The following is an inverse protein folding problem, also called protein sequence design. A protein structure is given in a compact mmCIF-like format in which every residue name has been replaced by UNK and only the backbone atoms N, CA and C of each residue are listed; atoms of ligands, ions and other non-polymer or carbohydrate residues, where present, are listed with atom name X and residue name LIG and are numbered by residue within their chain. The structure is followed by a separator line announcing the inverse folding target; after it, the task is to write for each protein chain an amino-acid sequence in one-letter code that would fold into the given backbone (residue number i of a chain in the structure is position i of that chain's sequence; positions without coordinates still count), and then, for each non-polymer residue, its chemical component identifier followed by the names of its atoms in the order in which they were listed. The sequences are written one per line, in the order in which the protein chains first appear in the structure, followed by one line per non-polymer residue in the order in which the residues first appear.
data_IF_410446035013
#
_entry.id   IF_410446035013
#
_cell.length_a   1.000
_cell.length_b   1.000
_cell.length_c   1.000
_cell.angle_alpha   90.00
_cell.angle_beta   90.00
_cell.angle_gamma   90.00
#
_symmetry.space_group_name_H-M   'P 1'
#
loop_
_entity.id
_entity.type
_entity.pdbx_description
1 polymer ?
#
# COMPACT_ATOMS: atom_id res chain seq x y z
N UNK A 1 -13.04 -2.97 5.06
CA UNK A 1 -14.23 -3.18 5.55
C UNK A 1 -15.01 -2.33 6.54
N UNK A 2 -16.32 -2.86 6.37
CA UNK A 2 -17.37 -1.80 7.23
C UNK A 2 -18.48 -2.73 8.28
N UNK A 3 -18.32 -2.20 9.10
CA UNK A 3 -18.62 -2.84 10.46
C UNK A 3 -20.14 -1.52 10.91
N UNK A 4 -21.40 -2.48 11.29
CA UNK A 4 -22.29 -1.82 11.36
C UNK A 4 -22.43 -1.78 13.20
N UNK A 5 -22.35 -1.16 13.75
CA UNK A 5 -22.69 -1.03 15.04
C UNK A 5 -24.31 -0.32 15.44
N UNK A 6 -25.33 -1.57 15.08
CA UNK A 6 -26.49 -1.21 14.88
C UNK A 6 -27.49 -0.92 16.45
N UNK A 7 -26.69 -1.09 17.89
CA UNK A 7 -27.45 -1.10 19.13
C UNK A 7 -26.58 -0.94 20.25
N UNK A 8 -26.21 -0.28 20.98
CA UNK A 8 -25.94 -0.70 21.94
C UNK A 8 -25.81 -1.71 23.05
N UNK A 9 -26.50 -2.81 22.41
CA UNK A 9 -25.99 -4.40 23.23
C UNK A 9 -24.88 -4.90 21.90
N UNK A 10 -24.66 -4.12 21.09
CA UNK A 10 -23.72 -5.08 20.40
C UNK A 10 -22.08 -4.59 21.40
N UNK A 11 -21.06 -5.07 21.09
CA UNK A 11 -20.16 -5.33 22.28
C UNK A 11 -19.26 -3.82 21.36
N UNK A 12 -18.37 -3.73 22.59
CA UNK A 12 -17.94 -2.32 22.85
C UNK A 12 -16.66 -2.60 21.90
N UNK A 13 -16.31 -3.82 22.23
CA UNK A 13 -15.07 -3.66 20.72
C UNK A 13 -15.31 -5.19 19.90
N UNK A 14 -14.74 -5.28 18.54
CA UNK A 14 -14.93 -5.89 17.63
C UNK A 14 -13.26 -6.36 17.50
N UNK A 15 -12.82 -7.50 17.75
CA UNK A 15 -11.88 -8.32 17.75
C UNK A 15 -11.64 -8.89 16.54
N UNK A 16 -10.65 -8.97 15.79
CA UNK A 16 -10.32 -9.33 13.95
C UNK A 16 -8.95 -9.91 14.44
N UNK A 17 -8.87 -11.64 14.05
CA UNK A 17 -7.77 -12.18 13.92
C UNK A 17 -6.75 -11.74 13.16
N UNK A 18 -5.45 -11.34 13.42
CA UNK A 18 -4.47 -10.72 12.23
C UNK A 18 -3.41 -11.92 11.77
N UNK A 19 -3.29 -12.28 10.74
CA UNK A 19 -2.52 -12.82 10.39
C UNK A 19 -1.35 -12.21 9.78
N UNK A 20 -0.37 -12.16 10.14
CA UNK A 20 1.18 -11.41 9.59
C UNK A 20 1.60 -12.42 9.18
N UNK A 21 2.57 -11.83 8.08
CA UNK A 21 3.51 -12.76 7.54
C UNK A 21 4.91 -13.11 8.41
N UNK A 22 5.44 -14.36 7.85
CA UNK A 22 6.61 -14.45 8.58
C UNK A 22 7.66 -13.85 8.40
N UNK A 23 8.47 -13.46 9.35
CA UNK A 23 9.28 -12.50 9.62
C UNK A 23 9.14 -10.76 9.94
N UNK A 24 7.75 -10.84 10.54
CA UNK A 24 7.18 -9.75 10.83
C UNK A 24 6.76 -9.30 11.85
N UNK A 25 6.05 -8.34 13.17
CA UNK A 25 5.39 -8.08 13.66
C UNK A 25 4.55 -7.05 14.11
N UNK A 26 3.75 -6.94 15.12
CA UNK A 26 2.54 -5.51 15.17
C UNK A 26 2.99 -5.18 16.18
N UNK A 27 2.87 -3.34 15.93
CA UNK A 27 3.40 -2.46 17.21
C UNK A 27 2.48 -1.45 17.03
N UNK A 28 2.02 -1.22 17.91
CA UNK A 28 1.10 0.02 18.63
C UNK A 28 1.66 1.14 18.08
N UNK A 29 1.17 2.06 17.21
CA UNK A 29 1.08 3.28 16.91
C UNK A 29 -0.09 4.10 17.45
N UNK A 30 0.21 5.33 17.17
CA UNK A 30 -0.67 6.64 18.02
C UNK A 30 -2.56 5.88 17.81
N UNK A 31 -2.33 5.98 16.99
CA UNK A 31 -4.02 5.14 16.39
C UNK A 31 -3.95 4.64 15.40
N UNK A 32 -2.93 3.84 14.69
CA UNK A 32 -2.89 2.73 13.80
C UNK A 32 -2.39 1.53 14.80
N UNK A 33 -2.29 0.01 13.85
CA UNK A 33 -1.66 -1.10 14.41
C UNK A 33 -0.10 -1.17 13.07
N UNK A 34 0.59 -0.48 13.25
CA UNK A 34 1.82 -0.97 12.17
C UNK A 34 2.15 -2.78 12.24
N UNK A 35 2.28 -2.84 10.46
CA UNK A 35 3.02 -4.10 10.54
C UNK A 35 4.35 -4.26 9.99
N UNK A 36 5.27 -4.56 11.04
CA UNK A 36 6.63 -4.13 10.66
C UNK A 36 7.78 -5.59 10.32
N UNK A 37 8.60 -5.61 9.29
CA UNK A 37 9.70 -6.56 9.45
C UNK A 37 10.57 -6.40 10.73
N UNK A 38 10.52 -7.67 10.92
CA UNK A 38 11.76 -8.17 12.11
C UNK A 38 12.96 -7.67 12.10
N UNK A 39 13.60 -6.80 13.19
CA UNK A 39 15.10 -6.05 12.92
C UNK A 39 15.72 -7.69 12.73
N UNK A 40 16.72 -7.11 12.07
CA UNK A 40 18.00 -8.04 12.32
C UNK A 40 19.22 -7.26 12.60
N UNK A 41 20.44 -7.89 13.19
CA UNK A 41 21.99 -6.91 12.92
C UNK A 41 22.16 -5.97 11.96
N UNK A 42 22.58 -4.58 12.19
CA UNK A 42 22.16 -3.75 10.55
C UNK A 42 21.36 -3.32 9.84
N UNK A 43 19.85 -3.93 10.26
CA UNK A 43 19.01 -3.99 9.38
C UNK A 43 17.32 -3.35 10.53
N UNK A 44 17.32 -2.34 10.72
CA UNK A 44 16.15 -1.98 11.73
C UNK A 44 14.84 -2.72 11.08
N UNK A 45 14.23 -2.30 11.77
CA UNK A 45 12.89 -2.75 11.35
C UNK A 45 12.15 -1.71 10.96
N UNK A 46 11.54 -2.11 10.01
CA UNK A 46 10.60 -1.32 8.39
C UNK A 46 8.87 -1.43 8.59
N UNK A 47 8.39 -0.81 8.84
CA UNK A 47 6.90 -0.37 8.42
C UNK A 47 6.71 -1.30 6.90
N UNK A 48 5.76 -2.55 7.10
CA UNK A 48 5.30 -2.91 5.70
C UNK A 48 3.84 -2.47 5.56
N UNK A 49 2.99 -2.50 6.89
CA UNK A 49 1.52 -2.28 6.68
C UNK A 49 1.26 -1.54 7.47
N UNK A 50 0.11 -0.73 7.44
CA UNK A 50 -0.59 -0.26 8.37
C UNK A 50 -2.18 -0.45 8.44
N UNK A 51 -2.35 -1.13 9.60
CA UNK A 51 -3.95 -0.61 9.49
C UNK A 51 -4.53 0.27 10.56
N UNK A 52 -5.69 1.13 10.07
CA UNK A 52 -6.28 2.21 10.56
C UNK A 52 -8.12 2.25 10.24
N UNK A 53 -8.25 3.12 11.48
CA UNK A 53 -9.58 3.12 11.02
C UNK A 53 -9.94 4.02 10.13
N UNK A 54 -10.11 4.85 9.58
CA UNK A 54 -10.16 6.06 8.73
C UNK A 54 -11.37 7.19 9.03
N UNK A 55 -12.59 6.29 9.00
CA UNK A 55 -13.80 6.70 9.16
C UNK A 55 -14.61 5.95 10.29
N UNK A 56 -14.74 6.85 11.37
CA UNK A 56 -16.03 6.02 11.83
C UNK A 56 -17.29 7.22 12.03
N UNK A 57 -18.73 7.35 11.96
CA UNK A 57 -19.88 8.07 12.02
C UNK A 57 -20.80 7.46 12.67
N UNK A 58 -21.60 8.23 14.02
CA UNK A 58 -23.32 7.98 14.35
C UNK A 58 -23.81 8.07 13.77
N UNK A 59 -24.99 8.16 14.08
CA UNK A 59 -26.53 7.91 13.42
C UNK A 59 -26.78 9.20 12.43
N UNK A 60 -26.22 10.28 12.90
CA UNK A 60 -26.15 12.30 12.46
C UNK A 60 -25.20 12.42 11.55
N UNK A 61 -24.65 11.54 11.34
CA UNK A 61 -23.24 11.68 10.69
C UNK A 61 -22.03 11.96 11.11
N UNK A 62 -22.05 12.69 12.49
CA UNK A 62 -20.98 13.03 13.42
C UNK A 62 -20.13 12.06 13.70
N UNK A 63 -18.41 12.65 12.86
CA UNK A 63 -17.04 11.57 13.66
C UNK A 63 -17.36 10.73 14.53
N UNK A 64 -16.86 9.50 15.16
CA UNK A 64 -16.49 9.21 16.31
C UNK A 64 -15.09 8.32 16.51
N UNK A 65 -14.78 8.86 17.24
CA UNK A 65 -13.19 8.44 17.76
C UNK A 65 -13.21 6.63 17.84
N UNK A 66 -12.52 6.23 17.18
CA UNK A 66 -12.19 4.97 16.87
C UNK A 66 -10.62 4.43 17.39
N UNK A 67 -9.83 3.60 18.25
CA UNK A 67 -8.78 3.49 18.15
C UNK A 67 -8.35 1.84 17.99
N UNK A 68 -7.81 1.41 16.95
CA UNK A 68 -7.35 0.10 16.76
C UNK A 68 -5.81 -0.27 17.86
N UNK A 69 -6.42 -1.34 18.62
CA UNK A 69 -5.65 -1.76 19.56
C UNK A 69 -5.24 -3.12 19.12
N UNK A 70 -3.85 -3.64 19.30
CA UNK A 70 -3.16 -4.73 19.87
C UNK A 70 -4.11 -5.35 20.81
N UNK A 71 -4.58 -6.61 20.28
CA UNK A 71 -5.21 -7.69 21.63
C UNK A 71 -4.79 -8.86 21.37
N UNK A 72 -4.54 -9.66 22.56
CA UNK A 72 -3.81 -10.37 22.52
C UNK A 72 -5.12 -11.72 23.29
N UNK A 73 -5.25 -12.54 22.86
CA UNK A 73 -6.32 -13.92 23.46
C UNK A 73 -4.75 -14.87 23.98
N UNK A 74 -4.86 -14.48 25.60
CA UNK A 74 -3.16 -15.53 26.23
C UNK A 74 -3.87 -16.80 25.79
N UNK A 75 -5.16 -17.62 25.49
CA UNK A 75 -5.23 -18.74 24.50
C UNK A 75 -4.83 -19.20 23.89
N UNK A 76 -4.48 -18.30 23.03
CA UNK A 76 -4.65 -18.68 21.09
C UNK A 76 -3.17 -18.55 20.92
N UNK A 77 -2.42 -17.76 21.29
CA UNK A 77 -1.08 -17.13 20.78
C UNK A 77 -1.54 -16.73 19.37
N UNK A 78 -2.46 -16.12 19.78
CA UNK A 78 -2.73 -15.20 18.41
C UNK A 78 -2.74 -14.02 18.43
N UNK A 79 -2.31 -12.64 17.62
CA UNK A 79 -2.17 -11.64 17.42
C UNK A 79 -3.75 -10.93 16.74
N UNK A 80 -4.57 -10.36 17.78
CA UNK A 80 -5.40 -10.06 17.51
C UNK A 80 -5.51 -7.98 17.30
N UNK A 81 -6.71 -7.91 16.60
CA UNK A 81 -7.04 -6.38 16.20
C UNK A 81 -8.21 -6.06 16.63
N UNK A 82 -8.27 -5.37 18.24
CA UNK A 82 -9.31 -4.95 18.61
C UNK A 82 -9.56 -3.55 17.86
N UNK A 83 -11.08 -3.12 17.74
CA UNK A 83 -11.18 -1.82 17.73
C UNK A 83 -12.05 -1.37 18.71
N UNK A 84 -11.28 -0.27 19.89
CA UNK A 84 -11.86 0.53 20.74
C UNK A 84 -12.49 1.59 20.55
N UNK A 85 -13.96 1.74 20.63
CA UNK A 85 -14.96 2.88 20.36
C UNK A 85 -14.64 3.94 21.27
N UNK A 86 -14.09 3.48 22.27
CA UNK A 86 -14.63 4.68 23.56
C UNK A 86 -15.42 4.37 24.22
N UNK A 87 -16.07 5.39 25.04
CA UNK A 87 -17.12 5.34 26.37
C UNK A 87 -18.80 5.25 25.03
N UNK A 88 -19.47 4.24 25.82
CA UNK A 88 -20.56 3.79 24.85
C UNK A 88 -21.29 5.22 24.93
N UNK A 89 -21.56 6.06 23.92
CA UNK A 89 -23.58 6.56 23.50
C UNK A 89 -24.14 6.48 23.12
N UNK A 90 -25.49 5.83 24.06
CA UNK A 90 -26.42 5.55 23.89
C UNK A 90 -27.27 6.49 22.60
N UNK A 91 -26.83 7.73 21.86
CA UNK A 91 -27.36 7.91 21.22
C UNK A 91 -26.69 8.25 20.15
N UNK A 92 -25.51 7.63 19.67
CA UNK A 92 -24.50 7.76 18.44
C UNK A 92 -24.48 6.66 17.44
N UNK A 93 -26.17 5.21 17.73
CA UNK A 93 -26.48 4.34 16.84
C UNK A 93 -27.21 4.22 15.51
N UNK A 94 -27.21 3.70 14.62
CA UNK A 94 -25.94 2.91 14.31
C UNK A 94 -24.80 4.09 14.20
N UNK A 95 -23.27 3.08 14.21
CA UNK A 95 -22.20 3.66 13.82
C UNK A 95 -21.64 2.56 12.86
N UNK A 96 -20.97 3.65 12.06
CA UNK A 96 -20.38 2.81 10.88
C UNK A 96 -18.74 3.34 10.85
N UNK A 97 -17.98 2.02 10.91
CA UNK A 97 -17.14 1.97 11.15
C UNK A 97 -16.24 0.78 10.02
N UNK A 98 -15.50 1.97 9.85
CA UNK A 98 -14.24 1.56 7.92
C UNK A 98 -13.19 1.17 8.42
N UNK A 99 -12.59 0.25 8.26
CA UNK A 99 -11.17 -0.71 9.11
C UNK A 99 -10.65 -1.11 7.74
N UNK A 100 -9.53 0.13 7.44
CA UNK A 100 -8.85 0.24 6.11
C UNK A 100 -7.33 -0.44 6.68
N UNK A 101 -7.02 -1.76 5.82
CA UNK A 101 -5.12 -2.01 5.57
C UNK A 101 -4.86 -1.51 4.36
N UNK A 102 -3.67 -0.76 4.39
CA UNK A 102 -2.86 -0.43 3.76
C UNK A 102 -1.24 -0.98 3.80
N UNK A 103 -0.79 -2.12 2.68
CA UNK A 103 0.31 -2.51 2.63
C UNK A 103 1.24 -1.34 2.50
N UNK A 104 2.24 -0.59 2.64
CA UNK A 104 2.96 -0.02 2.66
C UNK A 104 4.22 0.21 3.89
N UNK A 105 5.45 0.95 3.26
CA UNK A 105 6.82 1.29 3.76
C UNK A 105 7.01 2.46 4.79
N UNK A 106 5.38 3.14 4.26
CA UNK A 106 5.49 4.79 4.78
C UNK A 106 4.24 4.60 5.86
N UNK A 107 4.85 4.88 7.01
CA UNK A 107 3.44 4.40 8.13
C UNK A 107 2.25 5.82 7.85
N UNK A 108 1.37 5.24 7.78
CA UNK A 108 0.07 6.22 8.01
C UNK A 108 -0.18 7.02 9.55
N UNK A 109 -0.30 7.97 9.25
CA UNK A 109 -0.79 8.68 10.78
C UNK A 109 -2.21 8.34 11.16
N UNK A 110 -2.87 7.85 12.06
CA UNK A 110 -4.23 7.46 12.00
C UNK A 110 -4.45 8.28 12.78
N UNK A 111 -3.77 9.66 13.33
CA UNK A 111 -4.48 10.89 13.93
C UNK A 111 -4.21 11.89 13.14
N UNK A 112 -5.96 12.74 13.20
CA UNK A 112 -5.82 14.30 13.53
C UNK A 112 -5.55 15.44 12.51
N UNK A 113 -5.48 14.73 11.04
CA UNK A 113 -6.23 16.17 10.53
C UNK A 113 -7.90 16.60 10.31
N UNK A 114 -8.42 17.93 10.38
CA UNK A 114 -9.59 17.94 10.18
C UNK A 114 -10.47 17.53 8.51
N UNK A 115 -10.22 16.74 7.65
CA UNK A 115 -10.24 16.43 6.55
C UNK A 115 -10.75 15.01 5.71
N UNK A 116 -10.73 14.44 6.82
CA UNK A 116 -11.23 12.77 6.50
C UNK A 116 -12.68 12.78 6.85
N UNK A 117 -13.68 13.33 5.60
CA UNK A 117 -14.84 12.44 5.12
C UNK A 117 -14.63 11.10 4.76
N UNK A 118 -13.54 10.60 4.65
CA UNK A 118 -12.74 9.65 3.37
C UNK A 118 -12.58 10.59 2.00
N UNK A 119 -12.01 10.03 1.27
CA UNK A 119 -12.22 10.53 0.04
C UNK A 119 -13.62 10.69 -0.76
N UNK A 120 -14.23 11.44 -0.99
CA UNK A 120 -15.58 11.03 -1.48
C UNK A 120 -14.89 10.24 -2.99
N UNK A 121 -16.23 9.70 -3.40
CA UNK A 121 -16.31 9.31 -4.78
C UNK A 121 -15.98 10.88 -5.73
N UNK A 122 -15.38 10.10 -6.36
CA UNK A 122 -14.50 11.20 -7.15
C UNK A 122 -13.56 11.33 -7.17
N UNK A 123 -12.85 11.41 -5.40
CA UNK A 123 -11.57 11.52 -5.28
C UNK A 123 -11.34 13.30 -4.42
N UNK A 124 -10.74 13.58 -3.64
CA UNK A 124 -10.59 14.59 -3.00
C UNK A 124 -9.78 15.81 -3.60
N UNK A 125 -9.59 16.90 -2.65
CA UNK A 125 -8.58 17.86 -3.08
C UNK A 125 -7.26 17.60 -3.74
N UNK A 126 -6.69 18.47 -4.01
CA UNK A 126 -4.81 17.83 -4.66
C UNK A 126 -4.28 17.51 -2.68
N UNK A 127 -4.89 18.39 -1.74
CA UNK A 127 -4.37 17.71 -0.50
C UNK A 127 -4.93 16.34 0.13
N UNK A 128 -5.52 16.14 -0.66
CA UNK A 128 -6.22 15.33 0.06
C UNK A 128 -5.80 13.55 -1.18
N UNK A 129 -5.81 14.29 -1.88
CA UNK A 129 -5.00 13.13 -2.71
C UNK A 129 -3.01 12.63 -2.37
N UNK A 130 -2.34 14.41 -2.07
CA UNK A 130 -1.19 14.03 -1.38
C UNK A 130 -1.23 13.56 -0.03
N UNK A 131 -2.62 13.55 0.60
CA UNK A 131 -2.40 12.82 1.87
C UNK A 131 -2.73 11.28 1.68
N UNK A 132 -3.21 10.51 0.64
CA UNK A 132 -2.75 8.89 0.29
C UNK A 132 -1.43 9.13 -0.45
N UNK A 133 -0.48 9.78 -0.39
CA UNK A 133 0.92 9.44 -0.25
C UNK A 133 0.60 9.25 -1.72
N UNK A 134 0.18 9.43 -2.71
CA UNK A 134 0.78 8.66 -4.07
C UNK A 134 1.85 8.76 -4.36
N UNK A 135 2.64 7.95 -4.97
CA UNK A 135 4.10 8.27 -5.57
C UNK A 135 4.14 8.46 -6.26
N UNK A 136 4.64 8.95 -7.22
CA UNK A 136 4.65 9.48 -8.35
C UNK A 136 5.76 8.34 -9.46
N UNK A 137 5.22 8.80 -10.59
CA UNK A 137 6.20 7.58 -11.34
C UNK A 137 7.97 8.08 -11.06
N UNK A 138 9.29 7.10 -10.70
CA UNK A 138 10.20 7.36 -10.56
C UNK A 138 10.48 8.05 -11.88
N UNK A 139 11.43 9.16 -11.64
CA UNK A 139 12.22 9.93 -12.99
C UNK A 139 13.40 9.12 -13.61
N UNK A 140 13.87 8.23 -12.89
CA UNK A 140 15.45 7.80 -13.22
C UNK A 140 15.08 6.12 -13.52
N UNK A 141 13.48 5.88 -14.07
CA UNK A 141 13.34 4.37 -14.49
C UNK A 141 13.83 4.50 -15.87
N UNK A 142 14.83 3.31 -15.96
CA UNK A 142 14.57 3.53 -17.55
C UNK A 142 13.79 2.38 -18.85
N UNK A 143 13.32 3.03 -19.58
CA UNK A 143 12.68 2.15 -20.57
C UNK A 143 13.60 2.04 -21.31
N UNK A 144 13.07 0.03 -21.76
CA UNK A 144 14.60 -0.38 -22.52
C UNK A 144 13.87 -1.41 -23.04
N UNK A 145 12.71 -1.80 -23.90
CA UNK A 145 11.92 -3.63 -24.01
C UNK A 145 12.73 -3.93 -24.92
N UNK A 146 13.40 -3.20 -25.76
CA UNK A 146 14.48 -4.13 -26.62
C UNK A 146 15.91 -4.31 -26.13
N UNK A 147 15.97 -3.88 -24.50
CA UNK A 147 17.59 -4.44 -24.45
C UNK A 147 18.68 -3.75 -24.75
N UNK A 148 18.45 -2.60 -25.79
CA UNK A 148 19.95 -2.06 -25.72
C UNK A 148 20.77 -1.64 -24.90
N UNK A 149 20.63 -1.15 -23.91
CA UNK A 149 21.46 -0.55 -22.86
C UNK A 149 21.67 -2.20 -21.69
N UNK A 150 21.13 -3.57 -22.03
CA UNK A 150 21.52 -4.28 -21.26
C UNK A 150 22.72 -4.85 -21.61
N UNK A 151 23.46 -4.88 -19.89
CA UNK A 151 24.68 -5.39 -19.61
C UNK A 151 24.57 -6.79 -20.58
N UNK A 152 26.06 -7.50 -21.55
CA UNK A 152 26.73 -8.85 -21.90
C UNK A 152 25.90 -9.97 -20.95
N UNK A 153 26.10 -9.74 -19.53
CA UNK A 153 26.16 -10.43 -18.24
C UNK A 153 24.94 -10.67 -17.98
N UNK A 154 23.81 -10.01 -18.44
CA UNK A 154 22.69 -9.54 -17.53
C UNK A 154 21.54 -10.31 -18.31
N UNK A 155 20.74 -11.59 -17.70
CA UNK A 155 19.31 -12.27 -18.41
C UNK A 155 18.76 -11.64 -18.92
N UNK A 156 18.69 -11.85 -20.22
CA UNK A 156 17.82 -11.00 -21.22
C UNK A 156 15.82 -11.13 -21.07
N UNK A 157 15.83 -11.78 -19.96
CA UNK A 157 14.17 -12.43 -19.74
C UNK A 157 14.19 -11.22 -18.39
N UNK A 158 14.91 -11.41 -17.50
CA UNK A 158 14.72 -10.97 -16.31
C UNK A 158 15.71 -9.10 -16.41
N UNK A 159 16.27 -8.70 -17.45
CA UNK A 159 16.44 -7.42 -17.74
C UNK A 159 14.79 -6.86 -18.63
N UNK A 160 14.25 -7.38 -19.23
CA UNK A 160 12.96 -7.12 -20.21
C UNK A 160 11.85 -6.55 -19.06
N UNK A 161 12.23 -8.04 -18.35
CA UNK A 161 10.87 -7.81 -17.31
C UNK A 161 11.25 -6.23 -15.99
N UNK A 162 12.58 -5.35 -15.98
CA UNK A 162 12.64 -4.85 -15.11
C UNK A 162 12.67 -3.43 -16.51
N UNK A 163 12.97 -3.57 -17.42
CA UNK A 163 12.65 -2.21 -18.46
C UNK A 163 11.41 -2.28 -19.00
N UNK A 164 10.55 -2.50 -19.03
CA UNK A 164 9.46 -2.82 -19.36
C UNK A 164 8.78 -1.36 -19.87
N UNK A 165 8.11 -1.17 -20.92
CA UNK A 165 7.22 0.55 -21.19
C UNK A 165 5.92 0.34 -20.94
N UNK A 166 5.52 -0.58 -19.80
CA UNK A 166 4.00 -1.08 -19.52
C UNK A 166 4.13 -1.93 -18.58
N UNK A 167 2.86 -1.89 -17.61
CA UNK A 167 2.62 -2.75 -16.50
C UNK A 167 2.68 -4.08 -17.36
N UNK A 168 3.75 -5.53 -17.10
CA UNK A 168 3.79 -7.01 -17.13
C UNK A 168 2.45 -7.74 -16.68
N UNK A 169 1.69 -7.28 -15.78
CA UNK A 169 0.64 -7.76 -15.39
C UNK A 169 -0.89 -7.27 -15.97
N UNK A 170 -0.44 -6.60 -17.02
CA UNK A 170 -1.91 -6.28 -17.31
C UNK A 170 -1.87 -4.06 -17.78
N UNK A 171 -3.02 -3.71 -17.73
CA UNK A 171 -3.39 -2.36 -18.03
C UNK A 171 -2.36 -1.34 -17.52
N UNK A 172 -1.79 -0.52 -17.88
CA UNK A 172 -1.66 0.79 -16.93
C UNK A 172 -2.31 1.79 -16.35
N UNK A 173 -3.18 1.86 -16.05
CA UNK A 173 -4.07 1.95 -15.88
C UNK A 173 -5.64 1.91 -15.40
N UNK A 174 -6.21 1.76 -14.49
CA UNK A 174 -7.95 1.40 -14.31
C UNK A 174 -8.66 3.03 -14.69
N UNK A 175 -9.56 2.74 -15.39
CA UNK A 175 -10.78 3.73 -16.04
C UNK A 175 -12.14 3.40 -15.82
N UNK A 176 -12.92 4.45 -15.47
CA UNK A 176 -14.28 3.92 -15.23
C UNK A 176 -14.99 4.70 -16.23
N UNK A 177 -16.13 4.25 -16.20
CA UNK A 177 -17.51 4.75 -17.31
C UNK A 177 -17.54 6.06 -17.29
N UNK A 178 -17.34 6.80 -16.32
CA UNK A 178 -17.14 8.36 -16.20
C UNK A 178 -15.85 8.84 -16.52
N UNK A 179 -14.99 8.63 -16.87
CA UNK A 179 -13.59 8.69 -17.24
C UNK A 179 -12.65 9.18 -16.43
N UNK A 180 -13.03 9.13 -14.76
CA UNK A 180 -11.91 9.08 -13.86
C UNK A 180 -11.10 7.88 -14.32
N UNK A 181 -9.60 8.18 -13.95
CA UNK A 181 -8.57 6.82 -14.20
C UNK A 181 -7.55 7.22 -12.62
N UNK A 182 -7.45 6.06 -12.56
CA UNK A 182 -6.27 5.46 -11.54
C UNK A 182 -5.01 5.35 -12.08
N UNK A 183 -4.04 6.03 -12.49
CA UNK A 183 -2.79 5.56 -13.07
C UNK A 183 -1.96 3.72 -12.00
N UNK A 184 -1.55 3.15 -12.78
CA UNK A 184 -1.14 1.89 -12.27
C UNK A 184 0.73 1.95 -12.70
N UNK A 185 0.92 2.85 -13.93
CA UNK A 185 1.98 2.11 -14.36
C UNK A 185 3.41 2.70 -13.46
N UNK A 186 3.15 4.40 -12.63
CA UNK A 186 4.12 4.62 -11.65
C UNK A 186 4.57 3.41 -10.78
N UNK A 187 3.47 2.45 -9.90
CA UNK A 187 3.70 1.71 -9.28
C UNK A 187 4.74 -0.01 -9.81
N UNK A 188 4.33 -0.04 -11.55
CA UNK A 188 4.82 -1.37 -12.11
C UNK A 188 6.41 -0.90 -12.20
N UNK A 189 6.93 0.50 -12.37
CA UNK A 189 8.19 1.12 -12.45
C UNK A 189 8.75 1.12 -11.44
N UNK A 190 8.08 1.55 -10.02
CA UNK A 190 8.86 1.58 -9.26
C UNK A 190 8.50 -0.38 -8.31
N UNK A 191 7.94 -0.62 -8.69
CA UNK A 191 8.20 -2.43 -8.34
C UNK A 191 9.28 -2.76 -9.06
N UNK A 192 9.65 -2.51 -10.30
CA UNK A 192 10.71 -3.05 -11.28
C UNK A 192 11.89 -2.07 -10.58
N UNK A 193 11.89 -1.08 -10.09
CA UNK A 193 13.38 -0.83 -9.49
C UNK A 193 13.68 -1.19 -7.96
N UNK A 194 12.51 -1.61 -7.76
CA UNK A 194 12.54 -2.14 -6.24
C UNK A 194 13.24 -3.61 -6.31
N UNK A 195 12.67 -4.66 -6.86
CA UNK A 195 13.37 -5.64 -7.40
C UNK A 195 15.13 -5.67 -7.70
N UNK A 196 15.16 -4.44 -8.47
CA UNK A 196 16.77 -4.11 -9.05
C UNK A 196 17.41 -4.41 -7.73
N UNK A 197 16.99 -4.19 -6.62
CA UNK A 197 17.82 -3.87 -5.44
C UNK A 197 18.04 -5.50 -4.38
N UNK A 198 16.82 -6.13 -4.86
CA UNK A 198 16.99 -7.63 -4.01
C UNK A 198 17.91 -8.32 -4.76
N UNK A 199 18.34 -9.20 -3.41
CA UNK A 199 18.17 -9.54 -2.05
C UNK A 199 18.75 -8.54 -1.02
N UNK A 200 19.65 -7.76 -1.42
CA UNK A 200 20.72 -6.68 -1.03
C UNK A 200 20.28 -5.73 -0.06
N UNK A 201 19.30 -4.93 -0.62
CA UNK A 201 18.88 -4.16 0.39
C UNK A 201 17.25 -4.23 0.68
N UNK A 202 16.80 -5.20 -0.12
CA UNK A 202 15.33 -5.45 0.42
C UNK A 202 14.45 -6.43 -0.13
N UNK A 203 13.49 -7.44 0.24
CA UNK A 203 13.17 -8.51 -0.16
C UNK A 203 12.00 -8.65 -1.81
N UNK A 204 11.74 -9.01 -2.75
CA UNK A 204 10.54 -9.52 -3.28
C UNK A 204 10.04 -9.44 -3.20
N UNK A 205 9.11 -9.81 -1.77
CA UNK A 205 7.57 -9.40 -1.01
C UNK A 205 7.85 -8.50 -0.98
N UNK A 206 8.42 -7.20 -0.35
CA UNK A 206 8.36 -6.29 0.24
C UNK A 206 8.01 -4.93 -0.80
N UNK A 207 9.21 -5.50 -2.15
CA UNK A 207 8.52 -4.86 -3.53
C UNK A 207 7.35 -4.98 -4.01
N UNK A 208 6.76 -6.23 -4.38
CA UNK A 208 5.32 -6.53 -4.53
C UNK A 208 3.85 -5.78 -3.67
N UNK A 209 4.15 -6.01 -2.10
CA UNK A 209 3.42 -5.44 -0.99
C UNK A 209 3.42 -4.20 -1.89
N UNK A 210 4.67 -3.17 -2.03
CA UNK A 210 4.72 -1.69 -1.91
C UNK A 210 4.41 -1.68 -2.86
N UNK A 211 4.00 -2.30 -4.54
CA UNK A 211 4.01 -2.32 -5.53
C UNK A 211 1.83 -2.18 -5.41
N UNK A 212 1.77 -3.22 -4.98
CA UNK A 212 -0.06 -3.19 -4.74
C UNK A 212 -0.65 -1.94 -3.66
N UNK A 213 0.24 -1.36 -2.54
CA UNK A 213 0.18 -0.21 -1.73
C UNK A 213 -0.46 0.90 -2.47
N UNK A 214 0.63 1.09 -3.88
CA UNK A 214 0.84 2.17 -4.39
C UNK A 214 -0.10 2.14 -5.09
N UNK A 215 -0.50 0.99 -6.16
CA UNK A 215 -1.98 0.79 -6.53
C UNK A 215 -3.25 0.88 -6.11
N UNK A 216 -3.34 0.66 -4.92
CA UNK A 216 -4.60 0.72 -3.93
C UNK A 216 -4.48 2.24 -3.41
N UNK A 217 -3.56 3.50 -3.14
CA UNK A 217 -3.69 4.40 -3.10
C UNK A 217 -4.00 5.14 -4.25
N UNK A 218 -3.84 4.85 -5.78
CA UNK A 218 -4.23 5.47 -6.46
C UNK A 218 -5.67 5.40 -6.76
N UNK A 219 -6.14 3.89 -6.49
CA UNK A 219 -7.80 3.98 -6.70
C UNK A 219 -8.49 4.59 -5.85
N UNK A 220 -7.86 4.48 -4.03
CA UNK A 220 -8.21 5.38 -2.94
C UNK A 220 -8.32 6.99 -3.28
N UNK A 221 -7.59 7.10 -4.03
CA UNK A 221 -7.02 8.95 -4.60
C UNK A 221 -8.31 9.07 -5.63
N UNK A 222 -8.81 8.44 -6.49
CA UNK A 222 -9.60 8.58 -7.68
C UNK A 222 -11.05 8.30 -7.58
N UNK A 223 -11.08 7.23 -6.66
CA UNK A 223 -12.70 6.67 -6.34
C UNK A 223 -12.90 6.84 -5.40
N UNK A 224 -12.02 7.42 -4.06
CA UNK A 224 -12.33 7.44 -2.51
C UNK A 224 -12.45 5.61 -2.13
N UNK A 225 -12.89 5.54 -1.08
CA UNK A 225 -12.60 4.30 -0.20
C UNK A 225 -14.06 3.23 -0.35
N UNK A 226 -14.79 3.65 -0.82
CA UNK A 226 -15.93 2.86 -1.06
C UNK A 226 -16.61 3.33 -2.57
N UNK A 227 -17.66 1.99 -2.64
CA UNK A 227 -18.12 1.96 -3.94
C UNK A 227 -17.88 1.32 -5.18
N UNK A 228 -18.32 0.91 -6.13
CA UNK A 228 -18.36 0.09 -6.97
C UNK A 228 -17.06 0.47 -8.08
N UNK A 229 -16.84 2.04 -8.15
CA UNK A 229 -15.38 2.00 -9.28
C UNK A 229 -14.18 1.71 -8.34
N UNK A 230 -14.35 2.28 -6.91
CA UNK A 230 -13.07 1.90 -5.81
C UNK A 230 -12.80 0.05 -5.93
N UNK A 231 -13.92 -0.76 -5.38
CA UNK A 231 -13.94 -1.97 -5.79
C UNK A 231 -13.31 -2.94 -6.95
N UNK A 232 -13.82 -2.46 -8.20
CA UNK A 232 -13.75 -2.84 -9.81
C UNK A 232 -11.94 -2.23 -9.41
N UNK A 233 -11.43 -1.31 -9.26
CA UNK A 233 -10.19 -0.56 -9.30
C UNK A 233 -9.20 -1.62 -8.22
N UNK A 234 -9.92 -1.98 -7.25
CA UNK A 234 -8.96 -2.42 -6.14
C UNK A 234 -8.99 -3.74 -6.75
N UNK A 235 -9.91 -5.07 -7.37
CA UNK A 235 -10.06 -5.67 -8.18
C UNK A 235 -8.75 -6.04 -9.13
N UNK A 236 -8.32 -5.35 -9.81
CA UNK A 236 -7.58 -5.03 -11.05
C UNK A 236 -6.00 -4.90 -10.37
N UNK A 237 -5.98 -3.98 -9.82
CA UNK A 237 -4.73 -4.00 -8.37
C UNK A 237 -4.32 -5.52 -8.08
N UNK A 238 -5.69 -5.95 -7.47
CA UNK A 238 -5.53 -7.40 -6.87
C UNK A 238 -4.79 -8.54 -8.13
N UNK A 239 -5.60 -7.98 -9.04
CA UNK A 239 -5.16 -8.96 -10.39
C UNK A 239 -3.17 -8.73 -10.34
N UNK A 240 -2.83 -7.18 -10.68
CA UNK A 240 -1.54 -6.60 -10.68
C UNK A 240 -0.81 -7.98 -9.55
N UNK A 241 -1.28 -7.89 -8.34
CA UNK A 241 -0.72 -8.51 -7.14
C UNK A 241 -0.36 -10.06 -7.38
N UNK A 242 -1.22 -10.32 -7.92
CA UNK A 242 -1.31 -12.00 -7.88
C UNK A 242 -0.20 -12.00 -9.27
N UNK A 243 -1.25 -11.87 -10.20
CA UNK A 243 0.36 -11.91 -11.66
C UNK A 243 1.97 -11.94 -11.33
N UNK A 244 2.27 -10.19 -10.52
CA UNK A 244 3.22 -10.54 -9.80
C UNK A 244 4.43 -11.21 -9.17
N UNK A 245 2.94 -11.99 -8.33
CA UNK A 245 3.60 -13.46 -6.95
C UNK A 245 4.06 -14.75 -8.33
N UNK A 246 3.28 -14.63 -9.19
CA UNK A 246 3.92 -15.51 -10.13
C UNK A 246 4.67 -15.72 -10.92
N UNK A 247 5.04 -14.58 -11.51
CA UNK A 247 5.56 -14.61 -12.84
C UNK A 247 6.74 -13.78 -13.04
N UNK A 248 6.96 -12.74 -11.75
CA UNK A 248 8.24 -11.56 -11.85
C UNK A 248 9.16 -12.64 -11.11
N UNK A 249 10.31 -12.58 -11.49
CA UNK A 249 11.39 -13.18 -11.25
C UNK A 249 12.02 -11.77 -10.03
N UNK A 250 12.62 -12.02 -8.67
CA UNK A 250 13.72 -11.85 -8.48
C UNK A 250 14.91 -11.48 -8.88
N UNK A 251 15.47 -10.96 -8.24
CA UNK A 251 17.52 -11.02 -8.63
C UNK A 251 17.63 -9.42 -8.86
N UNK A 252 18.72 -8.95 -8.24
CA UNK A 252 19.30 -7.56 -8.55
C UNK A 252 20.03 -7.66 -9.88
N UNK A 253 20.03 -5.80 -10.34
CA UNK A 253 20.35 -5.72 -11.63
C UNK A 253 20.83 -4.54 -11.41
N UNK A 254 22.19 -3.97 -11.77
CA UNK A 254 22.55 -2.63 -11.63
C UNK A 254 21.31 -2.07 -12.56
N UNK A 255 21.56 -0.64 -12.34
CA UNK A 255 20.80 0.68 -13.40
C UNK A 255 21.64 0.71 -14.41
N UNK A 256 20.83 0.27 -15.74
CA UNK A 256 21.25 0.68 -16.82
C UNK A 256 21.37 2.18 -17.09
N UNK A 257 22.75 2.64 -17.39
CA UNK A 257 22.77 4.44 -18.05
C UNK A 257 22.14 4.36 -19.61
N UNK A 258 21.19 5.05 -19.46
CA UNK A 258 20.14 5.04 -20.75
C UNK A 258 20.65 6.93 -20.68
N UNK A 259 20.17 7.75 -22.41
CA UNK A 259 20.32 8.55 -22.30
C UNK A 259 19.40 9.41 -21.56
N UNK A 260 20.42 10.64 -21.30
CA UNK A 260 19.95 11.37 -20.20
C UNK A 260 20.33 11.11 -18.46
N UNK A 261 20.43 9.99 -18.56
CA UNK A 261 21.48 9.44 -16.83
C UNK A 261 22.17 10.29 -16.41
N UNK A 262 21.59 10.89 -15.29
CA UNK A 262 22.67 11.58 -14.54
C UNK A 262 23.74 11.08 -13.54
N UNK A 263 24.49 10.10 -14.11
CA UNK A 263 25.57 9.44 -13.24
C UNK A 263 26.44 10.58 -12.18
N UNK A 264 26.38 11.55 -11.81
CA UNK A 264 26.87 11.91 -10.72
C UNK A 264 25.96 12.27 -9.53
N UNK A 265 24.78 11.24 -9.47
CA UNK A 265 23.49 11.36 -8.32
C UNK A 265 23.43 9.71 -8.19
N UNK A 266 23.23 9.55 -7.37
CA UNK A 266 22.91 7.75 -7.23
C UNK A 266 22.02 7.66 -7.97
N UNK A 267 21.12 6.52 -8.61
CA UNK A 267 19.66 5.93 -8.98
C UNK A 267 18.48 6.17 -7.18
N UNK A 268 17.86 6.54 -7.70
CA UNK A 268 16.72 6.76 -6.91
C UNK A 268 16.29 5.66 -5.87
N UNK A 269 16.15 4.10 -6.45
CA UNK A 269 16.53 3.53 -5.29
C UNK A 269 17.29 2.64 -4.98
N UNK A 270 18.77 3.63 -4.53
CA UNK A 270 19.94 3.52 -3.91
C UNK A 270 20.80 2.56 -4.87
N UNK A 271 20.50 1.95 -6.16
CA UNK A 271 20.98 1.14 -6.46
C UNK A 271 22.44 1.73 -7.61
N UNK A 272 23.67 1.24 -7.95
CA UNK A 272 24.83 1.16 -8.59
C UNK A 272 24.53 1.21 -10.45
N UNK A 273 25.01 2.27 -10.70
CA UNK A 273 24.92 2.09 -12.76
C UNK A 273 25.63 0.86 -12.91
N UNK A 274 25.05 0.48 -13.54
CA UNK A 274 26.16 -0.52 -15.00
C UNK A 274 27.35 -0.02 -15.13
N UNK A 275 28.70 -1.00 -14.94
CA UNK A 275 30.02 -0.92 -15.31
C UNK A 275 30.37 -1.47 -16.71
#
# INVERSE_FOLDING_TARGET
MNIIRRTIFTPENFTFGLRVPEGTHVRQGANVVLVESDAAPGLPATTIATLSVPVARDAKGNPVQVTPVIHGDYVYQQSNLALDLGPADIFAFPVTITLSYRASSVPASGQLASDWEGLPEGGGPPEAKKAAQIIGAPGDYVVDPGGAHRPGNVDPVLYAQRHADRCLSGPNEFRSEDGRTADFWSSCQRQAMCLDVTPAQTSVEVCKNQAFANMSAQCTATFGQTGPDYEACLNVANGHAAWSKENLLGGGLCQPVGPGTNTRFLPSNNNRYCS
#
